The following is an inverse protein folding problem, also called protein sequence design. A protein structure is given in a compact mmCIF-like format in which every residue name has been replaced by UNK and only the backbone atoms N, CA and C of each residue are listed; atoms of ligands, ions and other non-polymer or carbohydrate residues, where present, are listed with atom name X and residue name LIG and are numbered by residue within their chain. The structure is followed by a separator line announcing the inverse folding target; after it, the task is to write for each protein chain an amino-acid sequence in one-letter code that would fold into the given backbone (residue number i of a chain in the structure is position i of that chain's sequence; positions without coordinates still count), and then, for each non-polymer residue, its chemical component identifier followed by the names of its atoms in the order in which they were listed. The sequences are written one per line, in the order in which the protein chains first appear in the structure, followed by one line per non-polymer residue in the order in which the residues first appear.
data_IF_467947241437
#
_entry.id   IF_467947241437
#
_cell.length_a   1.000
_cell.length_b   1.000
_cell.length_c   1.000
_cell.angle_alpha   90.00
_cell.angle_beta   90.00
_cell.angle_gamma   90.00
#
_symmetry.space_group_name_H-M   'P 1'
#
loop_
_entity.id
_entity.type
_entity.pdbx_description
1 polymer ?
#
# COMPACT_ATOMS: atom_id res chain seq x y z
N UNK A 1 -4.24 -8.69 -14.92
CA UNK A 1 -3.52 -7.13 -14.60
C UNK A 1 -2.44 -6.79 -15.31
N UNK A 2 -2.08 -6.32 -16.31
CA UNK A 2 -0.57 -5.32 -16.74
C UNK A 2 0.36 -5.02 -15.65
N UNK A 3 1.50 -5.62 -15.26
CA UNK A 3 2.31 -5.26 -14.26
C UNK A 3 2.77 -3.65 -14.72
N UNK A 4 2.21 -2.32 -14.12
CA UNK A 4 2.84 -1.18 -14.38
C UNK A 4 3.92 -0.98 -13.23
N UNK A 5 5.13 -1.62 -13.17
CA UNK A 5 6.28 -1.13 -12.11
C UNK A 5 6.27 0.55 -11.91
N UNK A 6 5.70 1.37 -13.12
CA UNK A 6 6.10 2.69 -12.88
C UNK A 6 5.19 3.08 -11.78
N UNK A 7 3.55 2.89 -11.47
CA UNK A 7 2.66 3.24 -10.42
C UNK A 7 3.56 2.87 -9.04
N UNK A 8 3.96 2.08 -9.02
CA UNK A 8 5.09 1.44 -7.48
C UNK A 8 5.98 2.28 -7.66
N UNK A 9 7.05 3.10 -8.40
CA UNK A 9 7.78 4.08 -8.33
C UNK A 9 7.16 5.27 -8.07
N UNK A 10 6.16 5.58 -8.56
CA UNK A 10 5.77 7.17 -8.49
C UNK A 10 4.90 6.76 -6.87
N UNK A 11 4.45 5.82 -6.68
CA UNK A 11 3.73 5.66 -5.17
C UNK A 11 4.97 5.54 -4.27
N UNK A 12 6.47 5.11 -4.17
CA UNK A 12 7.00 4.78 -3.40
C UNK A 12 7.77 6.42 -3.11
N UNK A 13 8.00 7.15 -4.27
CA UNK A 13 8.55 8.59 -5.05
C UNK A 13 7.65 9.39 -3.77
N UNK A 14 5.80 9.54 -3.77
CA UNK A 14 5.09 10.22 -3.28
C UNK A 14 5.46 9.90 -1.78
N UNK A 15 5.12 8.46 -1.09
CA UNK A 15 5.41 8.27 0.25
C UNK A 15 6.76 9.07 0.90
N UNK A 16 8.10 8.49 0.07
CA UNK A 16 9.50 9.60 0.80
C UNK A 16 9.76 11.10 0.60
N UNK A 17 8.09 11.23 -0.44
CA UNK A 17 8.26 12.61 -0.86
C UNK A 17 8.11 14.12 0.20
N UNK A 18 8.64 14.47 0.94
CA UNK A 18 8.63 15.86 2.43
C UNK A 18 7.15 16.28 1.70
N UNK A 19 6.18 16.28 1.85
CA UNK A 19 4.68 16.83 1.03
C UNK A 19 4.85 18.53 1.60
N UNK A 20 5.20 18.88 2.84
CA UNK A 20 5.73 20.04 4.06
C UNK A 20 6.87 20.42 3.10
N UNK A 21 7.84 20.38 2.44
CA UNK A 21 8.52 21.06 1.32
C UNK A 21 7.91 21.74 0.26
N UNK A 22 6.91 20.80 -0.41
CA UNK A 22 6.56 21.70 -1.36
C UNK A 22 5.64 22.50 -0.78
N UNK A 23 4.75 22.23 -0.38
CA UNK A 23 3.85 23.68 0.18
C UNK A 23 4.11 25.01 0.37
N UNK A 24 5.94 24.72 1.24
CA UNK A 24 6.36 26.05 1.43
C UNK A 24 6.58 27.21 0.01
N UNK A 25 6.32 26.77 -0.79
CA UNK A 25 6.89 27.40 -2.01
C UNK A 25 5.10 28.24 -2.82
N UNK A 26 4.05 27.31 -2.83
CA UNK A 26 3.17 27.74 -2.89
C UNK A 26 2.36 27.81 -1.93
N UNK A 27 1.94 29.06 -1.60
CA UNK A 27 0.80 29.58 -0.66
C UNK A 27 -0.57 29.19 -0.60
N UNK A 28 -1.27 29.26 -1.58
CA UNK A 28 -2.84 28.56 -1.86
C UNK A 28 -2.47 27.22 -1.82
N UNK A 29 -1.22 26.15 -2.04
CA UNK A 29 -1.75 25.06 -1.54
C UNK A 29 -1.23 24.35 -0.28
N UNK A 30 -0.22 25.55 0.59
CA UNK A 30 0.18 25.33 1.70
C UNK A 30 -1.18 25.92 2.49
N UNK A 31 -2.12 26.41 2.24
CA UNK A 31 -3.54 26.74 3.04
C UNK A 31 -4.20 25.40 2.72
N UNK A 32 -4.76 24.94 1.84
CA UNK A 32 -4.85 23.98 1.61
C UNK A 32 -4.39 22.49 2.20
N UNK A 33 -2.96 22.27 2.02
CA UNK A 33 -2.30 21.54 2.70
C UNK A 33 -2.62 21.37 4.32
N UNK A 34 -2.06 22.46 4.75
CA UNK A 34 -2.56 22.78 6.48
C UNK A 34 -4.18 22.88 6.71
N UNK A 35 -5.07 23.06 5.90
CA UNK A 35 -6.64 22.86 6.40
C UNK A 35 -7.14 20.89 6.41
N UNK A 36 -6.27 20.03 5.38
CA UNK A 36 -6.51 18.98 5.19
C UNK A 36 -5.57 17.70 5.99
N UNK A 37 -4.61 18.52 6.04
CA UNK A 37 -3.41 17.67 7.08
C UNK A 37 -2.71 18.53 8.18
N UNK A 38 -3.16 19.29 8.81
CA UNK A 38 -3.04 19.94 10.01
C UNK A 38 -3.69 18.94 11.21
N UNK A 39 -4.48 18.30 10.71
CA UNK A 39 -4.81 17.43 12.29
C UNK A 39 -4.14 16.51 12.51
N UNK A 40 -3.71 16.10 14.09
CA UNK A 40 -2.52 15.14 13.93
C UNK A 40 -3.10 13.58 13.18
N UNK A 41 -4.77 13.29 13.67
CA UNK A 41 -5.06 12.37 13.18
C UNK A 41 -5.18 12.12 11.55
N UNK A 42 -4.86 12.95 10.98
CA UNK A 42 -5.49 12.96 9.12
C UNK A 42 -3.71 12.61 8.78
N UNK A 43 -2.63 12.78 9.70
CA UNK A 43 -1.20 12.36 9.50
C UNK A 43 -1.36 10.49 9.44
N UNK A 44 -1.65 10.14 10.76
CA UNK A 44 -2.22 8.67 10.95
C UNK A 44 -2.66 8.25 9.81
N UNK A 45 -4.12 8.17 9.27
CA UNK A 45 -4.85 8.37 7.96
C UNK A 45 -4.20 8.15 6.79
N UNK A 46 -3.15 9.15 6.88
CA UNK A 46 -2.50 9.61 5.42
C UNK A 46 -1.65 7.94 5.39
N UNK A 47 -0.67 8.00 6.47
CA UNK A 47 0.53 6.43 6.59
C UNK A 47 -0.68 5.19 6.24
N UNK A 48 -1.32 5.31 7.15
CA UNK A 48 -2.32 4.02 7.19
C UNK A 48 -2.84 3.62 5.32
N UNK A 49 -3.43 4.31 4.97
CA UNK A 49 -3.98 4.66 3.29
C UNK A 49 -2.33 4.54 2.56
N UNK A 50 -1.83 5.36 2.33
CA UNK A 50 -0.48 5.20 1.74
C UNK A 50 0.43 3.28 1.50
N UNK A 51 0.51 3.49 3.30
CA UNK A 51 1.13 1.58 3.45
C UNK A 51 0.16 0.75 2.90
N UNK A 52 -1.47 1.06 3.45
CA UNK A 52 -2.13 0.18 2.96
C UNK A 52 -2.23 -0.16 0.78
N UNK A 53 -2.23 1.02 0.18
CA UNK A 53 -2.18 1.09 -1.49
C UNK A 53 -0.72 0.55 -1.32
N UNK A 54 0.66 0.43 -0.96
CA UNK A 54 1.49 0.36 -1.16
C UNK A 54 1.76 -1.44 -1.05
N UNK A 55 1.05 -2.21 -0.20
CA UNK A 55 0.74 -3.38 -0.06
C UNK A 55 0.18 -4.14 -1.00
N UNK A 56 -0.93 -3.29 -1.27
CA UNK A 56 -1.34 -3.70 -2.38
C UNK A 56 -1.14 -3.27 -3.71
N UNK A 57 -0.05 -2.71 -3.93
CA UNK A 57 0.76 -2.55 -5.00
C UNK A 57 1.92 -3.72 -5.40
N UNK A 58 2.66 -4.04 -4.25
CA UNK A 58 3.63 -4.91 -4.31
C UNK A 58 3.43 -6.36 -4.18
N UNK A 59 1.81 -6.41 -3.80
CA UNK A 59 1.02 -8.08 -3.83
C UNK A 59 0.83 -8.32 -5.62
N UNK A 60 0.55 -7.10 -5.84
CA UNK A 60 -0.51 -7.49 -6.94
C UNK A 60 0.31 -7.12 -8.00
N UNK A 61 2.53 -6.90 -8.09
CA UNK A 61 2.98 -7.34 -8.87
C UNK A 61 3.96 -8.16 -8.63
N UNK A 62 4.08 -9.08 -7.35
CA UNK A 62 4.10 -10.78 -7.64
C UNK A 62 3.50 -11.59 -8.16
N UNK A 63 4.04 -12.25 -8.59
CA UNK A 63 3.59 -13.90 -9.83
C UNK A 63 2.34 -14.18 -8.84
N UNK A 64 1.35 -14.89 -8.55
CA UNK A 64 0.69 -15.71 -7.50
C UNK A 64 1.13 -16.70 -6.92
N UNK A 65 1.57 -17.11 -5.81
CA UNK A 65 2.16 -18.09 -4.72
C UNK A 65 1.58 -19.26 -5.06
N UNK A 66 2.21 -20.60 -5.66
CA UNK A 66 1.87 -22.00 -4.96
C UNK A 66 1.85 -22.34 -3.84
N UNK A 67 0.73 -22.58 -3.07
CA UNK A 67 0.80 -23.32 -1.97
C UNK A 67 1.12 -22.08 -1.01
N UNK A 68 2.67 -23.19 0.26
CA UNK A 68 2.92 -22.75 1.48
C UNK A 68 3.34 -21.29 0.88
N UNK A 69 4.22 -20.83 0.00
CA UNK A 69 4.58 -19.50 -0.65
C UNK A 69 4.19 -18.44 -0.36
N UNK A 70 2.88 -18.50 -0.02
CA UNK A 70 1.92 -17.28 0.27
C UNK A 70 2.49 -16.35 1.63
N UNK A 71 2.84 -17.16 2.74
CA UNK A 71 3.29 -16.65 3.71
C UNK A 71 4.41 -15.84 3.83
N UNK A 72 5.43 -16.52 2.96
CA UNK A 72 6.79 -16.30 2.67
C UNK A 72 6.67 -14.77 1.97
N UNK A 73 5.89 -14.20 1.05
CA UNK A 73 5.70 -13.70 0.39
C UNK A 73 4.70 -12.06 0.95
N UNK A 74 3.91 -12.82 1.67
CA UNK A 74 3.66 -11.90 2.90
C UNK A 74 4.66 -11.39 3.96
N UNK A 75 5.44 -11.87 4.28
CA UNK A 75 7.10 -11.33 4.74
C UNK A 75 7.89 -10.93 4.10
N UNK A 76 7.85 -10.86 2.71
CA UNK A 76 9.07 -10.20 1.72
C UNK A 76 8.35 -8.99 1.78
N UNK A 77 6.91 -8.89 1.10
CA UNK A 77 6.27 -7.15 1.48
C UNK A 77 6.15 -6.23 2.36
N UNK A 78 5.77 -7.62 3.68
CA UNK A 78 6.29 -6.69 4.58
C UNK A 78 7.70 -5.76 5.10
N UNK A 79 8.66 -6.82 5.02
CA UNK A 79 9.91 -6.29 5.34
C UNK A 79 10.23 -5.46 4.38
N UNK A 80 9.99 -5.08 2.69
CA UNK A 80 10.44 -3.87 2.20
C UNK A 80 9.50 -2.84 2.54
N UNK A 81 7.96 -3.22 3.21
CA UNK A 81 7.19 -1.88 3.62
C UNK A 81 7.62 -1.31 4.68
N UNK A 82 8.49 -2.37 5.66
CA UNK A 82 9.11 -1.79 7.16
C UNK A 82 9.67 -1.26 6.74
N UNK A 83 11.18 -0.78 5.63
CA UNK A 83 12.23 -0.34 5.18
C UNK A 83 11.83 1.28 4.60
N UNK A 84 10.67 0.60 3.66
CA UNK A 84 10.36 2.22 2.89
C UNK A 84 9.71 2.97 4.22
N UNK A 85 9.05 2.81 5.15
CA UNK A 85 8.43 3.28 6.20
C UNK A 85 9.67 3.57 7.37
N UNK A 86 10.67 3.09 7.48
CA UNK A 86 12.10 3.41 7.89
C UNK A 86 12.71 4.68 7.59
N UNK A 87 12.99 4.39 5.87
CA UNK A 87 13.30 5.27 5.21
C UNK A 87 12.45 6.70 5.27
N UNK A 88 11.34 6.98 5.06
CA UNK A 88 10.29 7.52 5.05
C UNK A 88 10.62 8.85 6.35
N UNK A 89 10.50 7.60 7.81
CA UNK A 89 10.35 8.52 8.91
C UNK A 89 11.50 8.88 8.82
N UNK A 90 13.22 8.52 8.68
CA UNK A 90 14.01 8.63 8.79
C UNK A 90 14.50 10.32 7.79
N UNK A 91 13.61 10.41 6.42
CA UNK A 91 13.79 11.75 6.04
C UNK A 91 12.87 13.00 6.22
N UNK A 92 11.61 12.14 7.04
CA UNK A 92 10.96 13.46 7.53
C UNK A 92 11.94 13.76 8.99
N UNK A 93 12.28 13.03 9.71
CA UNK A 93 13.56 13.58 10.73
C UNK A 93 14.61 14.27 10.61
N UNK A 94 15.12 14.01 9.44
CA UNK A 94 16.33 15.05 9.07
C UNK A 94 15.98 16.13 8.54
N UNK A 95 14.86 15.95 7.69
CA UNK A 95 14.31 17.66 7.20
C UNK A 95 13.38 18.28 8.56
N UNK A 96 13.13 17.51 9.76
CA UNK A 96 12.42 18.30 11.02
C UNK A 96 13.81 18.47 11.74
N UNK A 97 14.95 18.29 11.80
CA UNK A 97 16.10 18.26 12.08
C UNK A 97 16.11 17.99 13.64
N UNK A 98 15.66 17.11 13.62
CA UNK A 98 15.05 16.08 15.53
C UNK A 98 15.21 14.72 15.38
N UNK A 99 15.93 14.62 16.59
CA UNK A 99 16.65 13.52 16.83
C UNK A 99 14.86 11.79 16.93
N UNK A 100 15.38 10.77 16.83
CA UNK A 100 14.01 9.78 16.65
C UNK A 100 13.78 9.78 18.34
N UNK A 101 12.64 9.56 18.44
CA UNK A 101 11.68 9.59 19.70
C UNK A 101 10.63 8.46 19.47
N UNK A 102 9.28 8.81 20.40
CA UNK A 102 7.54 7.76 20.63
C UNK A 102 7.20 7.84 19.33
N UNK A 103 6.96 9.40 19.01
CA UNK A 103 6.10 9.51 17.81
C UNK A 103 6.56 8.59 16.77
N UNK A 104 7.96 8.19 16.50
CA UNK A 104 8.65 7.76 15.00
C UNK A 104 8.14 6.34 15.46
N UNK A 105 8.29 5.91 16.52
CA UNK A 105 7.27 3.98 16.83
C UNK A 105 6.12 4.07 16.38
N UNK A 106 4.80 4.91 17.27
CA UNK A 106 3.43 5.00 16.68
C UNK A 106 3.44 5.34 15.09
N UNK A 107 4.16 5.93 14.48
CA UNK A 107 3.85 5.92 13.05
C UNK A 107 4.55 4.69 12.60
N UNK A 108 5.25 4.25 12.71
CA UNK A 108 5.66 2.94 12.32
C UNK A 108 4.43 1.62 12.36
N UNK A 109 4.05 1.62 13.84
CA UNK A 109 2.54 0.58 14.11
C UNK A 109 1.74 1.27 13.14
N UNK A 110 1.16 2.55 12.82
CA UNK A 110 0.00 2.86 11.65
C UNK A 110 0.82 2.33 11.02
N UNK A 111 1.86 2.68 10.12
CA UNK A 111 2.20 1.98 9.01
C UNK A 111 1.76 0.45 8.70
N UNK A 112 2.46 -0.01 9.68
CA UNK A 112 2.51 -1.73 10.04
C UNK A 112 0.82 -2.11 9.79
N UNK A 113 -0.18 -1.13 10.12
CA UNK A 113 -2.07 -1.65 10.44
C UNK A 113 -2.30 -1.30 8.63
N UNK A 114 -1.77 0.09 8.43
CA UNK A 114 -2.19 0.22 6.68
C UNK A 114 -1.61 -1.04 5.73
N UNK A 115 -0.68 -1.68 6.17
CA UNK A 115 0.24 -2.52 5.34
C UNK A 115 -0.57 -3.88 5.27
N UNK A 116 -1.08 -4.27 6.69
CA UNK A 116 -2.16 -5.04 7.29
C UNK A 116 -3.21 -5.42 6.23
N UNK A 117 -4.25 -4.03 6.65
CA UNK A 117 -5.13 -4.02 5.50
C UNK A 117 -5.16 -4.05 4.04
N UNK A 118 -3.76 -3.28 3.57
CA UNK A 118 -3.72 -3.59 2.50
C UNK A 118 -3.63 -5.25 1.60
N UNK A 119 -2.80 -5.85 2.55
CA UNK A 119 -2.92 -7.35 2.50
C UNK A 119 -4.09 -8.13 2.40
N UNK A 120 -5.38 -7.58 3.43
CA UNK A 120 -6.04 -8.31 3.60
C UNK A 120 -7.27 -7.61 2.28
N UNK A 121 -7.29 -6.74 2.01
CA UNK A 121 -7.64 -6.32 0.41
C UNK A 121 -7.56 -7.23 -0.58
N UNK A 122 -6.14 -7.12 -0.87
CA UNK A 122 -5.98 -8.16 -1.94
C UNK A 122 -5.99 -9.59 -1.83
N UNK A 123 -6.08 -10.24 -0.41
CA UNK A 123 -6.06 -11.40 -0.45
C UNK A 123 -8.14 -11.58 -0.94
N UNK A 124 -8.45 -10.46 -0.74
CA UNK A 124 -10.33 -10.76 -0.46
C UNK A 124 -10.50 -10.26 -2.22
N UNK A 125 -9.75 -9.56 -2.80
CA UNK A 125 -9.93 -9.42 -4.22
C UNK A 125 -9.58 -10.76 -5.05
N UNK A 126 -8.26 -11.08 -4.50
CA UNK A 126 -7.80 -12.32 -5.30
C UNK A 126 -8.79 -14.04 -4.85
N UNK A 127 -9.29 -14.02 -4.23
CA UNK A 127 -10.71 -15.00 -3.42
C UNK A 127 -11.79 -14.63 -4.53
N UNK A 128 -12.34 -13.38 -4.88
CA UNK A 128 -13.28 -12.96 -5.38
C UNK A 128 -13.07 -13.78 -7.03
N UNK A 129 -11.68 -13.10 -7.09
CA UNK A 129 -11.00 -13.45 -9.14
C UNK A 129 -11.27 -15.25 -9.29
N UNK A 130 -10.64 -16.01 -8.23
CA UNK A 130 -10.28 -17.26 -8.46
C UNK A 130 -12.09 -17.81 -8.55
N UNK A 131 -13.04 -17.72 -7.27
CA UNK A 131 -14.38 -17.90 -7.59
C UNK A 131 -15.61 -17.65 -9.23
N UNK A 132 -14.98 -16.42 -9.61
CA UNK A 132 -15.46 -15.80 -10.75
C UNK A 132 -14.01 -16.87 -11.97
N UNK A 133 -13.53 -17.58 -11.86
CA UNK A 133 -12.91 -18.18 -12.51
C UNK A 133 -13.62 -19.42 -13.07
N UNK A 134 -13.84 -20.18 -11.56
CA UNK A 134 -14.64 -21.52 -11.57
C UNK A 134 -15.87 -21.58 -12.13
N UNK A 135 -16.71 -20.55 -11.41
CA UNK A 135 -17.94 -20.52 -12.64
C UNK A 135 -18.10 -20.27 -13.88
N UNK A 136 -16.97 -19.98 -14.19
CA UNK A 136 -17.21 -19.22 -15.90
C UNK A 136 -16.83 -20.98 -17.05
N UNK A 137 -15.81 -21.73 -16.06
CA UNK A 137 -15.40 -22.79 -16.41
C UNK A 137 -16.85 -24.02 -16.56
N UNK A 138 -16.97 -23.85 -15.09
CA UNK A 138 -18.10 -24.62 -14.93
C UNK A 138 -19.03 -24.66 -16.33
N UNK A 139 -19.83 -23.06 -15.87
CA UNK A 139 -20.96 -22.86 -17.22
C UNK A 139 -20.26 -23.29 -18.49
N UNK A 140 -19.17 -22.71 -18.94
CA UNK A 140 -18.99 -23.48 -20.42
C UNK A 140 -18.83 -25.00 -20.61
N UNK A 141 -18.69 -25.71 -19.78
CA UNK A 141 -18.70 -27.43 -19.69
C UNK A 141 -20.45 -27.81 -19.71
N UNK A 142 -21.09 -26.57 -19.02
CA UNK A 142 -22.47 -27.20 -18.92
C UNK A 142 -23.20 -27.13 -20.50
N UNK A 143 -22.63 -25.62 -20.94
CA UNK A 143 -23.37 -25.17 -22.84
C UNK A 143 -22.71 -25.96 -23.58
N UNK A 144 -21.48 -26.54 -23.57
CA UNK A 144 -20.77 -27.51 -24.34
C UNK A 144 -21.37 -28.75 -24.58
N UNK A 145 -22.56 -29.22 -23.88
CA UNK A 145 -23.39 -30.47 -23.99
C UNK A 145 -25.22 -29.83 -24.58
N UNK A 146 -24.48 -29.89 -25.61
CA UNK A 146 -25.97 -29.66 -26.57
C UNK A 146 -26.17 -30.91 -27.43
N UNK A 147 -26.93 -31.67 -26.35
CA UNK A 147 -28.16 -32.93 -27.45
C UNK A 147 -27.17 -34.53 -27.64
N UNK A 148 -26.49 -34.79 -26.74
CA UNK A 148 -26.38 -36.20 -26.76
C UNK A 148 -28.13 -36.44 -26.73
#
# INVERSE_FOLDING_TARGET
MTRRPWLLWLWIIGILAPMAWLARFIPGYNALFNALFGPPWMHWVSHAVLFAVLALLLLSMMRPPGGNRFWWRILEVFLLMLLIAFLQERLQLWYKLRPWGGDEWFDLAVDGIGGVLGTVVFWAMSRRHERLRVDKDENGVRRARPGE
#
